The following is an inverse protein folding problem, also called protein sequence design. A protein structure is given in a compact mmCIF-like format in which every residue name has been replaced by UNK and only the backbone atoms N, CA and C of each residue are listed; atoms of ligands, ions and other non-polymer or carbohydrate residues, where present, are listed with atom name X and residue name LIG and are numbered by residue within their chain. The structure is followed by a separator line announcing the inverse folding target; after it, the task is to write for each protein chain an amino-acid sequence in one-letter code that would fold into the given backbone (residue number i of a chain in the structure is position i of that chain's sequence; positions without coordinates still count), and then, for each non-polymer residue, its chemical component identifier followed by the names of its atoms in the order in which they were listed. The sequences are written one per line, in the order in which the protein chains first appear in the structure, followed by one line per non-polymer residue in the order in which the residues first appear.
data_IF_678490737290
#
_entry.id   IF_678490737290
#
_cell.length_a   1.000
_cell.length_b   1.000
_cell.length_c   1.000
_cell.angle_alpha   90.00
_cell.angle_beta   90.00
_cell.angle_gamma   90.00
#
_symmetry.space_group_name_H-M   'P 1'
#
loop_
_entity.id
_entity.type
_entity.pdbx_description
1 polymer ?
#
# COMPACT_ATOMS: atom_id res chain seq x y z
N UNK A 1 19.44 -25.18 29.05
CA UNK A 1 19.46 -25.47 27.67
C UNK A 1 18.46 -26.17 27.06
N UNK A 2 18.09 -25.05 26.66
CA UNK A 2 16.75 -25.46 25.83
C UNK A 2 17.00 -24.87 24.61
N UNK A 3 17.31 -25.89 23.46
CA UNK A 3 17.25 -25.02 22.10
C UNK A 3 16.44 -24.45 21.22
N UNK A 4 16.17 -22.97 20.89
CA UNK A 4 15.76 -22.36 19.85
C UNK A 4 16.22 -22.79 18.84
N UNK A 5 14.97 -23.31 18.01
CA UNK A 5 15.32 -23.54 16.12
C UNK A 5 15.23 -22.82 15.76
N UNK A 6 15.99 -21.63 15.33
CA UNK A 6 15.66 -20.94 13.84
C UNK A 6 15.47 -21.57 13.04
N UNK A 7 13.90 -21.69 12.37
CA UNK A 7 13.62 -22.27 11.08
C UNK A 7 13.84 -21.32 10.53
N UNK A 8 15.48 -21.18 9.54
CA UNK A 8 15.63 -20.34 8.74
C UNK A 8 14.65 -21.48 7.52
N UNK A 9 13.37 -20.98 6.67
CA UNK A 9 12.85 -21.65 5.73
C UNK A 9 13.72 -20.92 4.56
N UNK A 10 14.76 -21.32 3.89
CA UNK A 10 14.80 -21.45 2.63
C UNK A 10 13.62 -21.91 1.48
N UNK A 11 13.10 -21.14 1.46
CA UNK A 11 11.92 -21.30 0.15
C UNK A 11 13.05 -20.75 -1.02
N UNK A 12 13.14 -21.57 -1.83
CA UNK A 12 13.83 -21.86 -2.94
C UNK A 12 12.63 -21.64 -3.72
N UNK A 13 11.91 -20.00 -4.28
CA UNK A 13 11.01 -19.38 -4.82
C UNK A 13 11.29 -19.77 -6.34
N UNK A 14 10.72 -20.65 -6.76
CA UNK A 14 10.82 -20.44 -8.32
C UNK A 14 10.03 -19.41 -8.73
N UNK A 15 10.86 -18.22 -9.40
CA UNK A 15 10.42 -16.48 -9.18
C UNK A 15 9.96 -17.05 -10.88
N UNK A 16 8.58 -17.69 -11.20
CA UNK A 16 7.48 -17.15 -12.08
C UNK A 16 7.64 -16.03 -12.08
N UNK A 17 7.81 -14.70 -12.65
CA UNK A 17 7.50 -13.67 -13.53
C UNK A 17 6.01 -13.37 -13.74
N UNK A 18 5.40 -13.70 -12.28
CA UNK A 18 3.78 -13.14 -12.45
C UNK A 18 4.37 -11.33 -12.69
N UNK A 19 2.96 -10.65 -13.33
CA UNK A 19 3.57 -9.66 -13.45
C UNK A 19 2.96 -8.56 -12.33
N UNK A 20 4.23 -7.92 -11.64
CA UNK A 20 4.32 -7.46 -10.81
C UNK A 20 3.60 -6.28 -10.27
N UNK A 21 2.25 -5.69 -9.60
CA UNK A 21 2.21 -4.83 -9.16
C UNK A 21 3.21 -3.74 -8.13
N UNK A 22 3.95 -3.19 -8.41
CA UNK A 22 4.84 -2.63 -7.55
C UNK A 22 4.40 -1.39 -6.41
N UNK A 23 3.17 -1.42 -6.75
CA UNK A 23 2.60 0.15 -5.86
C UNK A 23 2.40 0.17 -4.69
N UNK A 24 2.01 -1.05 -4.01
CA UNK A 24 1.48 -1.18 -2.89
C UNK A 24 2.67 -0.46 -1.59
N UNK A 25 4.09 -0.85 -2.15
CA UNK A 25 4.92 -0.47 -1.08
C UNK A 25 4.80 0.85 -0.45
N UNK A 26 4.40 1.86 -1.74
CA UNK A 26 4.74 3.34 -0.81
C UNK A 26 3.56 4.06 -0.76
N UNK A 27 2.37 3.03 0.06
CA UNK A 27 1.36 3.77 0.55
C UNK A 27 1.22 4.28 1.63
N UNK A 28 2.71 4.10 2.87
CA UNK A 28 2.62 4.71 3.95
C UNK A 28 4.07 4.87 3.96
N UNK A 29 3.99 5.57 3.70
CA UNK A 29 5.34 7.36 4.41
C UNK A 29 5.38 7.57 6.01
N UNK A 30 6.24 7.01 6.67
CA UNK A 30 6.71 6.57 8.03
C UNK A 30 5.94 8.17 8.44
N UNK A 31 5.12 8.16 9.48
CA UNK A 31 5.01 9.64 9.89
C UNK A 31 5.82 9.88 10.71
N UNK A 32 6.92 11.02 10.99
CA UNK A 32 7.64 11.25 11.98
C UNK A 32 6.65 11.52 13.32
N UNK A 33 7.16 11.55 14.21
CA UNK A 33 6.36 11.26 15.49
C UNK A 33 6.20 13.25 15.58
N UNK A 34 4.98 13.71 14.95
CA UNK A 34 4.49 15.25 15.46
C UNK A 34 4.28 15.79 16.88
N UNK A 35 5.07 16.67 17.06
CA UNK A 35 4.58 17.56 17.57
C UNK A 35 3.29 18.25 17.01
N UNK A 36 2.02 18.14 18.20
CA UNK A 36 0.98 18.31 17.97
C UNK A 36 0.72 19.72 16.76
N UNK A 37 -0.02 19.73 15.94
CA UNK A 37 -0.32 21.27 14.75
C UNK A 37 0.88 21.16 13.59
N UNK A 38 1.81 19.97 13.34
CA UNK A 38 2.34 20.30 12.42
C UNK A 38 2.12 19.54 10.68
N UNK A 39 1.88 20.37 10.21
CA UNK A 39 1.58 19.59 8.86
C UNK A 39 2.85 19.05 8.05
N UNK A 40 2.64 17.54 8.39
CA UNK A 40 3.89 16.70 7.29
C UNK A 40 3.80 16.49 5.56
N UNK A 41 4.30 16.66 4.73
CA UNK A 41 4.45 16.58 3.33
C UNK A 41 5.42 15.42 3.21
N UNK A 42 5.45 14.27 2.70
CA UNK A 42 6.82 13.38 2.55
C UNK A 42 5.99 12.90 0.65
N UNK A 43 7.48 13.20 0.06
CA UNK A 43 7.64 12.66 -0.91
C UNK A 43 8.17 11.31 -1.28
N UNK A 44 8.43 10.39 -1.96
CA UNK A 44 9.00 9.72 -2.63
C UNK A 44 8.84 8.98 -3.37
N UNK A 45 10.08 8.64 -4.32
CA UNK A 45 10.51 8.30 -5.16
C UNK A 45 11.49 7.23 -5.45
N UNK A 46 10.69 6.28 -6.54
CA UNK A 46 11.54 4.94 -6.75
C UNK A 46 12.00 4.52 -7.95
N UNK A 47 12.87 4.18 -8.43
CA UNK A 47 13.52 4.14 -10.21
C UNK A 47 14.18 2.45 -9.96
N UNK A 48 13.55 1.44 -10.92
CA UNK A 48 14.30 0.84 -11.22
C UNK A 48 14.86 0.22 -12.90
N UNK A 49 15.68 0.10 -12.91
CA UNK A 49 15.93 -0.84 -14.74
C UNK A 49 16.14 -2.41 -14.44
N UNK A 50 15.80 -3.11 -14.60
CA UNK A 50 16.68 -4.15 -14.81
C UNK A 50 17.26 -4.51 -16.88
N UNK A 51 18.26 -5.02 -17.07
CA UNK A 51 18.35 -5.05 -17.86
C UNK A 51 18.93 -6.55 -18.46
N UNK A 52 18.49 -7.46 -19.02
CA UNK A 52 18.91 -8.65 -19.52
C UNK A 52 17.99 -9.53 -20.54
N UNK A 53 17.63 -10.57 -20.53
CA UNK A 53 16.42 -11.04 -21.51
C UNK A 53 15.50 -10.54 -21.90
N UNK A 54 15.03 -9.71 -20.58
CA UNK A 54 14.08 -8.72 -21.15
C UNK A 54 14.43 -7.42 -20.44
N UNK A 55 14.34 -5.96 -20.61
CA UNK A 55 14.82 -4.73 -20.21
C UNK A 55 12.84 -4.16 -19.52
N UNK A 56 13.60 -4.20 -18.09
CA UNK A 56 12.08 -3.54 -17.40
C UNK A 56 12.29 -1.80 -16.92
N UNK A 57 11.46 -1.37 -16.82
CA UNK A 57 11.69 -0.03 -16.55
C UNK A 57 10.79 0.82 -15.74
N UNK A 58 10.97 1.05 -14.67
CA UNK A 58 10.01 1.51 -13.71
C UNK A 58 9.75 2.32 -12.75
N UNK A 59 9.46 3.63 -12.98
CA UNK A 59 8.74 4.82 -12.27
C UNK A 59 7.92 4.62 -11.04
N UNK A 60 8.07 5.17 -9.69
CA UNK A 60 7.01 5.20 -8.52
C UNK A 60 7.31 6.40 -8.32
N UNK A 61 6.35 7.15 -7.80
CA UNK A 61 5.86 8.32 -7.24
C UNK A 61 5.16 8.18 -6.26
N UNK A 62 5.09 9.14 -4.87
CA UNK A 62 4.40 9.09 -3.78
C UNK A 62 4.10 10.59 -3.49
N UNK A 63 3.07 10.98 -2.62
CA UNK A 63 3.16 12.01 -2.01
C UNK A 63 2.20 11.68 -0.40
N UNK A 64 2.70 11.69 0.34
CA UNK A 64 2.06 11.52 1.81
C UNK A 64 1.82 13.25 2.32
N UNK A 65 0.88 13.47 2.82
CA UNK A 65 0.28 15.05 3.26
C UNK A 65 -0.31 14.69 4.45
N UNK A 66 0.03 14.92 5.73
CA UNK A 66 -0.89 14.61 6.77
C UNK A 66 -0.54 15.86 8.27
N UNK A 67 -1.71 16.06 8.86
CA UNK A 67 -1.08 17.36 9.52
C UNK A 67 -2.42 16.14 11.46
N UNK A 68 -1.86 16.50 12.39
CA UNK A 68 -2.57 16.22 13.81
C UNK A 68 -2.74 17.61 14.15
N UNK A 69 -4.66 17.81 14.24
CA UNK A 69 -4.64 19.03 15.04
C UNK A 69 -5.24 18.79 15.91
N UNK A 70 -6.16 19.65 16.90
CA UNK A 70 -6.06 19.42 18.61
C UNK A 70 -7.45 18.30 18.54
N UNK A 71 -8.20 18.31 17.44
CA UNK A 71 -9.59 17.60 17.91
C UNK A 71 -9.99 16.90 16.41
N UNK A 72 -8.70 16.95 15.63
CA UNK A 72 -9.11 15.99 13.99
C UNK A 72 -7.43 15.80 13.79
N UNK A 73 -7.25 14.74 13.05
CA UNK A 73 -5.93 14.24 11.87
C UNK A 73 -6.75 14.31 11.22
N UNK A 74 -5.92 14.09 10.02
CA UNK A 74 -5.77 13.72 8.62
C UNK A 74 -4.83 13.64 7.77
N UNK A 75 -5.06 12.25 7.26
CA UNK A 75 -3.54 11.56 6.07
C UNK A 75 -4.58 11.45 4.37
N UNK A 76 -3.43 12.20 3.52
CA UNK A 76 -3.94 12.03 2.52
C UNK A 76 -2.81 12.01 1.32
N UNK A 77 -2.85 10.47 0.88
CA UNK A 77 -1.73 9.27 -0.17
C UNK A 77 -2.43 9.62 -1.35
N UNK A 78 -1.17 10.46 -2.33
CA UNK A 78 -1.28 10.44 -3.49
C UNK A 78 -0.57 9.76 -4.11
N UNK A 79 -0.90 8.37 -4.98
CA UNK A 79 0.49 7.53 -5.52
C UNK A 79 -0.07 7.18 -7.13
N UNK A 80 1.53 7.20 -7.62
CA UNK A 80 1.66 7.10 -8.84
C UNK A 80 2.22 5.91 -9.20
N UNK A 81 2.17 4.62 -10.61
CA UNK A 81 3.27 3.84 -10.70
C UNK A 81 3.52 3.78 -12.53
N UNK A 82 4.57 3.64 -13.34
CA UNK A 82 4.48 3.19 -14.79
C UNK A 82 5.34 2.22 -15.29
N UNK A 83 5.65 1.48 -15.15
CA UNK A 83 6.23 0.14 -16.04
C UNK A 83 6.25 -0.22 -17.02
N UNK A 84 7.57 0.04 -18.04
CA UNK A 84 7.68 -0.91 -19.37
C UNK A 84 8.63 -1.80 -19.02
N UNK A 85 8.19 -2.42 -19.97
CA UNK A 85 8.85 -3.87 -20.49
C UNK A 85 9.31 -3.92 -21.43
N UNK A 86 10.20 -4.28 -21.96
CA UNK A 86 10.85 -3.92 -23.89
C UNK A 86 10.96 -5.51 -23.85
N UNK A 87 10.23 -5.70 -24.85
CA UNK A 87 9.93 -7.08 -25.49
C UNK A 87 10.73 -7.62 -27.01
N UNK A 88 11.66 -8.28 -27.66
CA UNK A 88 11.90 -8.94 -29.20
C UNK A 88 11.27 -9.37 -29.51
N UNK A 89 10.38 -9.05 -30.60
CA UNK A 89 9.06 -9.65 -31.32
C UNK A 89 9.63 -9.11 -32.56
N UNK A 90 9.81 -10.37 -33.55
CA UNK A 90 10.31 -10.50 -35.07
C UNK A 90 11.48 -9.68 -35.18
N UNK A 91 12.57 -9.52 -34.53
CA UNK A 91 13.64 -8.98 -34.70
C UNK A 91 13.66 -7.63 -34.04
N UNK A 92 12.51 -6.80 -33.84
CA UNK A 92 12.52 -5.54 -33.52
C UNK A 92 12.45 -5.34 -32.08
N UNK A 93 12.29 -4.40 -31.02
CA UNK A 93 12.56 -4.32 -29.56
C UNK A 93 11.43 -3.54 -29.86
N UNK A 94 10.35 -3.74 -29.06
CA UNK A 94 9.21 -3.30 -28.70
C UNK A 94 9.01 -2.85 -26.99
N UNK A 95 8.56 -1.53 -27.05
CA UNK A 95 8.44 -1.00 -25.62
C UNK A 95 7.10 -1.42 -25.62
N UNK A 96 6.57 -2.30 -23.95
CA UNK A 96 5.32 -2.39 -23.69
C UNK A 96 5.17 -2.20 -22.67
N UNK A 97 3.56 -1.34 -22.23
CA UNK A 97 3.50 -0.88 -20.92
C UNK A 97 2.76 -2.02 -20.02
N UNK A 98 3.34 -2.61 -18.78
CA UNK A 98 3.00 -3.82 -18.16
C UNK A 98 2.75 -3.68 -17.10
N UNK A 99 2.32 -2.04 -16.78
CA UNK A 99 1.48 -1.46 -15.67
C UNK A 99 1.79 -0.06 -15.63
N UNK A 100 0.37 0.50 -15.34
CA UNK A 100 0.18 1.68 -15.16
C UNK A 100 -1.13 2.13 -14.03
N UNK A 101 -0.40 2.65 -12.69
CA UNK A 101 -1.78 2.62 -12.06
C UNK A 101 -1.31 4.10 -11.30
N UNK A 102 -2.87 4.46 -10.60
CA UNK A 102 -3.19 5.93 -9.95
C UNK A 102 -3.81 5.24 -8.41
N UNK A 103 -3.63 5.60 -7.81
CA UNK A 103 -4.19 5.25 -6.35
C UNK A 103 -4.10 6.81 -5.51
N UNK A 104 -5.28 7.01 -4.98
CA UNK A 104 -5.57 8.34 -3.55
C UNK A 104 -6.28 7.85 -2.74
N UNK A 105 -6.04 7.91 -1.73
CA UNK A 105 -6.38 7.99 -0.16
C UNK A 105 -6.70 8.96 0.68
N UNK A 106 -7.91 8.98 1.47
CA UNK A 106 -7.97 10.00 2.39
C UNK A 106 -8.43 9.40 3.65
N UNK A 107 -7.91 9.72 5.04
CA UNK A 107 -8.59 9.67 6.26
C UNK A 107 -8.96 10.41 7.41
N UNK A 108 -9.75 11.01 7.71
CA UNK A 108 -10.23 11.79 8.61
C UNK A 108 -10.54 11.16 9.81
N UNK A 109 -9.52 11.23 10.98
CA UNK A 109 -9.90 11.08 12.35
C UNK A 109 -10.64 12.13 12.88
N UNK A 110 -12.06 12.03 13.44
CA UNK A 110 -12.11 12.70 14.84
C UNK A 110 -11.67 12.27 16.47
N UNK A 111 -10.77 13.03 17.01
CA UNK A 111 -10.39 12.63 18.34
C UNK A 111 -11.93 12.63 19.44
N UNK A 112 -11.58 11.50 20.18
CA UNK A 112 -12.59 11.62 20.98
C UNK A 112 -12.31 11.91 22.70
N UNK A 113 -13.46 12.17 23.97
CA UNK A 113 -13.05 12.42 24.77
C UNK A 113 -11.51 11.31 25.74
N UNK A 114 -11.55 10.26 25.03
CA UNK A 114 -9.70 9.59 25.18
C UNK A 114 -8.75 9.85 24.09
N UNK A 115 -8.35 10.49 23.82
CA UNK A 115 -7.15 11.33 22.74
C UNK A 115 -6.57 10.05 21.70
N UNK A 116 -6.28 8.83 22.14
CA UNK A 116 -6.38 7.42 21.80
C UNK A 116 -6.99 6.83 20.78
N UNK A 117 -8.66 7.29 21.03
CA UNK A 117 -9.97 6.53 20.96
C UNK A 117 -10.21 7.53 18.98
N UNK A 118 -10.74 7.19 17.98
CA UNK A 118 -11.13 8.06 17.22
C UNK A 118 -12.14 7.72 16.30
N UNK A 119 -13.07 8.60 16.45
CA UNK A 119 -14.03 8.07 14.91
C UNK A 119 -13.37 8.49 13.64
N UNK A 120 -13.05 7.24 12.37
CA UNK A 120 -12.42 7.87 11.24
C UNK A 120 -13.66 7.66 10.15
N UNK A 121 -13.23 8.61 8.89
CA UNK A 121 -13.92 8.31 7.86
C UNK A 121 -12.96 8.10 6.93
N UNK A 122 -13.10 7.26 5.99
CA UNK A 122 -11.82 6.75 5.35
C UNK A 122 -12.45 6.58 3.56
N UNK A 123 -11.28 7.36 2.83
CA UNK A 123 -11.99 6.57 1.50
C UNK A 123 -10.69 6.44 0.67
N UNK A 124 -10.77 5.24 -0.77
CA UNK A 124 -9.87 5.56 -1.33
C UNK A 124 -10.41 5.46 -3.03
N UNK A 125 -9.69 5.33 -3.87
CA UNK A 125 -10.17 5.41 -5.51
C UNK A 125 -8.67 4.86 -5.82
N UNK A 126 -8.46 3.80 -6.62
CA UNK A 126 -7.63 3.50 -7.31
C UNK A 126 -7.94 2.93 -9.07
N UNK A 127 -7.18 3.47 -9.43
CA UNK A 127 -7.23 2.67 -11.25
C UNK A 127 -6.15 2.38 -11.71
N UNK A 128 -6.22 1.17 -12.00
CA UNK A 128 -5.05 0.21 -12.21
C UNK A 128 -5.40 -0.66 -13.97
N UNK A 129 -5.06 -0.35 -14.65
CA UNK A 129 -5.12 -0.91 -16.16
C UNK A 129 -4.96 -2.31 -16.38
N UNK A 130 -4.34 -2.86 -15.75
CA UNK A 130 -3.75 -4.47 -15.26
C UNK A 130 -4.40 -5.37 -13.78
N UNK A 131 -5.42 -4.67 -13.46
CA UNK A 131 -6.14 -5.53 -12.08
C UNK A 131 -7.20 -6.18 -12.86
N UNK A 132 -7.68 -6.21 -14.29
CA UNK A 132 -8.63 -6.19 -14.94
C UNK A 132 -9.90 -5.55 -14.29
N UNK A 133 -9.75 -4.76 -13.82
CA UNK A 133 -10.76 -3.49 -13.19
C UNK A 133 -10.69 -2.10 -13.57
N UNK A 134 -11.58 -1.51 -14.20
CA UNK A 134 -10.99 0.43 -14.66
C UNK A 134 -10.70 1.18 -13.51
N UNK A 135 -11.28 0.68 -12.48
CA UNK A 135 -11.58 1.45 -11.38
C UNK A 135 -11.69 0.70 -9.85
N UNK A 136 -11.32 0.58 -9.21
CA UNK A 136 -12.07 0.29 -7.42
C UNK A 136 -12.21 1.66 -6.68
N UNK A 137 -13.42 1.72 -6.29
CA UNK A 137 -13.46 2.73 -4.75
C UNK A 137 -13.74 2.34 -3.68
N UNK A 138 -13.31 2.57 -2.60
CA UNK A 138 -14.18 2.31 -1.29
C UNK A 138 -14.62 3.52 -0.10
N UNK A 139 -15.38 3.32 0.41
CA UNK A 139 -15.90 4.15 1.52
C UNK A 139 -15.70 3.73 3.02
N UNK A 140 -15.70 4.19 3.74
CA UNK A 140 -15.10 3.23 5.06
C UNK A 140 -15.18 4.58 6.16
N UNK A 141 -16.17 3.97 7.06
CA UNK A 141 -16.35 4.55 8.85
C UNK A 141 -16.31 3.62 9.84
N UNK A 142 -16.00 3.97 10.92
CA UNK A 142 -15.27 3.47 11.80
C UNK A 142 -14.60 3.84 13.20
N UNK A 143 -14.36 3.15 13.71
CA UNK A 143 -13.32 3.64 14.73
C UNK A 143 -11.53 3.29 14.52
N UNK A 144 -10.99 4.41 15.25
CA UNK A 144 -9.40 3.77 15.51
C UNK A 144 -8.88 3.94 16.77
N UNK A 145 -8.11 3.20 17.14
CA UNK A 145 -7.34 3.01 18.67
C UNK A 145 -6.17 2.77 18.37
N UNK A 146 -5.23 3.75 19.55
CA UNK A 146 -3.96 3.06 19.58
C UNK A 146 -3.66 2.64 20.91
N UNK A 147 -3.55 1.16 21.26
CA UNK A 147 -3.39 0.27 22.40
C UNK A 147 -2.36 1.11 23.09
N UNK A 148 -1.14 1.14 22.17
CA UNK A 148 -0.30 1.85 23.21
C UNK A 148 0.60 2.91 22.40
N UNK A 149 1.56 3.62 22.76
CA UNK A 149 2.57 4.67 22.44
C UNK A 149 3.38 5.25 23.24
N UNK A 150 4.51 4.72 22.64
CA UNK A 150 5.72 5.55 23.50
C UNK A 150 6.92 5.84 22.96
N UNK A 151 7.83 6.50 23.50
CA UNK A 151 8.73 6.95 22.40
C UNK A 151 9.53 6.52 21.38
N UNK A 152 9.08 4.90 21.50
CA UNK A 152 10.20 3.96 20.57
C UNK A 152 9.07 3.19 19.81
N UNK A 153 7.79 2.98 20.31
CA UNK A 153 6.62 2.23 19.24
C UNK A 153 5.44 2.91 20.08
N UNK A 154 4.70 2.57 18.64
CA UNK A 154 3.37 2.63 18.68
C UNK A 154 2.20 1.59 17.90
N UNK A 155 1.10 1.38 18.32
CA UNK A 155 0.36 0.10 17.67
C UNK A 155 -0.83 0.91 17.80
N UNK A 156 -1.33 0.62 16.53
CA UNK A 156 -2.61 1.26 16.51
C UNK A 156 -3.76 0.27 15.42
N UNK A 157 -5.22 0.46 15.59
CA UNK A 157 -6.01 -0.23 14.72
C UNK A 157 -6.98 0.17 14.60
N UNK A 158 -7.96 -0.04 13.23
CA UNK A 158 -9.32 0.70 13.24
C UNK A 158 -9.93 -0.53 12.56
N UNK A 159 -11.38 -0.65 12.60
CA UNK A 159 -11.91 -1.05 11.81
C UNK A 159 -13.81 -0.54 12.10
N UNK A 160 -14.20 -0.69 11.07
CA UNK A 160 -15.55 -0.30 10.59
C UNK A 160 -16.08 -0.66 9.30
N UNK A 161 -17.54 -0.77 9.27
CA UNK A 161 -18.25 -0.81 7.96
C UNK A 161 -18.09 -0.01 6.64
N UNK A 162 -17.77 -0.44 5.57
CA UNK A 162 -17.60 0.37 4.05
C UNK A 162 -18.92 -0.31 2.97
N UNK A 163 -18.26 0.79 2.05
CA UNK A 163 -18.59 0.71 0.83
C UNK A 163 -17.63 0.28 -0.47
N UNK A 164 -17.83 -1.02 -1.10
CA UNK A 164 -16.59 -0.53 -1.88
C UNK A 164 -18.04 -0.76 -3.63
N UNK A 165 -17.13 0.02 -4.54
CA UNK A 165 -17.57 -0.07 -6.03
C UNK A 165 -16.23 -0.41 -7.06
N UNK A 166 -16.67 -1.36 -7.83
CA UNK A 166 -15.54 -1.73 -9.00
C UNK A 166 -16.41 -1.69 -10.26
N UNK A 167 -15.55 -1.16 -11.14
CA UNK A 167 -15.92 -1.73 -12.67
C UNK A 167 -14.85 -2.50 -13.13
N UNK A 168 -15.23 -3.63 -13.64
CA UNK A 168 -14.82 -4.42 -14.48
C UNK A 168 -14.04 -3.79 -15.98
N UNK A 169 -13.23 -4.26 -16.43
CA UNK A 169 -12.61 -3.76 -17.90
C UNK A 169 -13.58 -3.89 -19.04
N UNK A 170 -13.79 -3.87 -20.25
CA UNK A 170 -14.94 -4.14 -21.13
C UNK A 170 -14.35 -5.52 -21.38
N UNK A 171 -13.17 -6.15 -21.42
CA UNK A 171 -12.94 -7.72 -21.52
C UNK A 171 -13.39 -8.54 -20.91
N UNK A 172 -13.37 -8.30 -19.59
CA UNK A 172 -13.53 -9.01 -18.87
C UNK A 172 -15.08 -8.56 -17.92
N UNK A 173 -16.10 -8.20 -18.82
CA UNK A 173 -17.63 -8.10 -18.39
C UNK A 173 -18.19 -9.51 -18.62
N UNK A 174 -17.71 -10.81 -19.61
CA UNK A 174 -18.48 -11.76 -19.13
C UNK A 174 -18.09 -12.60 -18.11
N UNK A 175 -16.81 -12.44 -17.45
CA UNK A 175 -15.89 -13.22 -17.00
C UNK A 175 -16.57 -12.76 -15.40
N UNK A 176 -17.35 -11.58 -15.10
CA UNK A 176 -17.91 -11.07 -13.84
C UNK A 176 -19.66 -11.28 -14.20
N UNK A 177 -20.12 -12.12 -14.74
CA UNK A 177 -21.41 -12.83 -15.16
C UNK A 177 -21.98 -11.22 -15.66
N UNK A 178 -21.86 -10.33 -16.54
CA UNK A 178 -22.36 -9.61 -17.52
C UNK A 178 -22.55 -8.41 -16.65
N UNK A 179 -22.35 -8.36 -15.46
CA UNK A 179 -21.93 -6.83 -14.35
C UNK A 179 -21.04 -6.00 -15.09
N UNK A 180 -20.97 -4.85 -15.69
CA UNK A 180 -19.38 -4.32 -15.78
C UNK A 180 -19.39 -3.19 -14.16
N UNK A 181 -20.35 -3.69 -13.40
CA UNK A 181 -20.23 -2.49 -11.79
C UNK A 181 -20.42 -3.78 -10.74
N UNK A 182 -19.39 -4.09 -9.96
CA UNK A 182 -19.88 -4.27 -8.67
C UNK A 182 -20.18 -3.74 -7.29
N UNK A 183 -21.19 -3.67 -6.67
CA UNK A 183 -20.95 -2.97 -5.10
C UNK A 183 -21.48 -3.88 -4.41
N UNK A 184 -20.44 -3.82 -3.15
CA UNK A 184 -20.30 -4.69 -2.10
C UNK A 184 -20.27 -3.54 -0.95
N UNK A 185 -21.09 -4.25 0.74
CA UNK A 185 -20.91 -4.04 1.59
C UNK A 185 -20.03 -4.19 2.45
N UNK A 186 -18.95 -3.93 2.72
CA UNK A 186 -17.48 -4.36 3.30
C UNK A 186 -17.70 -4.27 4.43
N UNK A 187 -16.82 -5.28 5.55
CA UNK A 187 -15.93 -4.38 6.79
C UNK A 187 -14.53 -4.45 6.24
N UNK A 188 -13.99 -3.26 6.58
CA UNK A 188 -12.68 -2.75 7.12
C UNK A 188 -12.07 -2.85 7.84
N UNK A 189 -10.49 -3.74 8.00
CA UNK A 189 -9.98 -3.35 9.29
C UNK A 189 -8.76 -3.15 8.58
N UNK A 190 -7.56 -2.56 9.74
CA UNK A 190 -6.25 -2.03 9.82
C UNK A 190 -5.62 -1.93 10.78
N UNK A 191 -4.33 -2.49 10.64
CA UNK A 191 -3.73 -2.21 12.31
C UNK A 191 -2.42 -1.82 11.97
N UNK A 192 -1.75 -1.01 12.49
CA UNK A 192 0.30 -0.60 12.44
C UNK A 192 0.50 -0.54 13.11
N UNK A 193 1.54 -0.90 13.25
CA UNK A 193 2.91 -0.90 14.00
C UNK A 193 3.79 -0.65 13.89
N UNK A 194 4.69 0.38 14.61
CA UNK A 194 5.73 0.91 14.48
C UNK A 194 6.66 0.95 15.54
N UNK A 195 8.05 0.92 15.58
CA UNK A 195 9.04 0.88 16.00
C UNK A 195 10.68 1.47 16.00
N UNK A 196 10.92 2.88 16.51
CA UNK A 196 11.97 3.30 16.08
C UNK A 196 13.26 2.16 16.66
N UNK A 197 14.24 1.38 15.96
CA UNK A 197 15.26 0.50 16.73
C UNK A 197 16.47 1.84 17.03
N UNK A 198 16.63 3.14 16.39
CA UNK A 198 17.20 3.74 16.54
C UNK A 198 16.41 5.13 16.18
N UNK A 199 17.81 6.21 16.55
CA UNK A 199 17.21 7.69 16.31
C UNK A 199 17.19 7.83 14.76
N UNK A 200 17.91 6.91 13.79
CA UNK A 200 17.96 6.97 12.29
C UNK A 200 17.22 5.61 11.73
N UNK A 201 16.82 5.11 12.71
CA UNK A 201 16.43 3.33 12.20
C UNK A 201 14.50 3.09 12.69
N UNK A 202 13.50 2.98 11.54
CA UNK A 202 12.14 2.66 12.04
C UNK A 202 11.57 1.69 10.86
N UNK A 203 11.16 0.66 12.09
CA UNK A 203 10.24 -0.62 11.62
C UNK A 203 9.06 -0.13 11.53
N UNK A 204 8.16 -0.67 10.57
CA UNK A 204 6.93 -0.26 10.05
C UNK A 204 6.56 -1.50 9.79
N UNK A 205 5.57 -2.18 10.21
CA UNK A 205 4.55 -3.51 9.81
C UNK A 205 2.64 -2.90 9.19
N UNK A 206 2.33 -2.82 8.23
CA UNK A 206 1.05 -2.55 8.17
C UNK A 206 -0.16 -3.60 7.69
N UNK A 207 -0.81 -3.80 8.22
CA UNK A 207 -2.08 -4.69 7.49
C UNK A 207 -3.55 -4.29 7.14
N UNK A 208 -4.44 -4.23 6.44
CA UNK A 208 -5.36 -4.06 5.82
C UNK A 208 -6.12 -5.09 5.25
N UNK A 209 -7.30 -5.31 5.63
CA UNK A 209 -8.27 -6.12 4.92
C UNK A 209 -9.52 -5.53 4.41
N UNK A 210 -10.11 -5.25 3.61
CA UNK A 210 -11.78 -5.33 3.28
C UNK A 210 -12.30 -6.88 2.64
N UNK A 211 -13.25 -7.17 3.41
CA UNK A 211 -13.87 -8.11 3.43
C UNK A 211 -15.75 -7.89 3.25
N UNK A 212 -16.24 -8.99 1.96
CA UNK A 212 -17.33 -8.91 2.13
C UNK A 212 -18.06 -10.39 2.36
N UNK A 213 -19.04 -10.96 1.65
CA UNK A 213 -19.57 -12.14 2.15
C UNK A 213 -19.02 -13.14 0.72
N UNK A 214 -18.22 -12.51 -0.29
CA UNK A 214 -17.59 -13.50 -1.41
C UNK A 214 -15.93 -13.35 -1.56
N UNK A 215 -15.72 -11.32 -1.24
CA UNK A 215 -14.63 -11.56 -1.89
C UNK A 215 -13.98 -10.81 -0.07
N UNK A 216 -12.51 -10.96 -0.27
CA UNK A 216 -11.93 -10.41 0.93
C UNK A 216 -10.06 -10.09 -0.05
N UNK A 217 -9.85 -8.61 -0.11
CA UNK A 217 -8.61 -7.45 -0.24
C UNK A 217 -7.93 -7.37 0.94
N UNK A 218 -6.85 -8.20 1.00
CA UNK A 218 -5.62 -8.25 1.85
C UNK A 218 -4.67 -7.41 2.01
N UNK A 219 -4.25 -6.54 2.28
CA UNK A 219 -2.83 -5.89 2.45
C UNK A 219 -1.84 -6.16 3.23
N UNK A 220 -0.75 -6.25 3.27
CA UNK A 220 0.71 -6.42 4.42
C UNK A 220 1.75 -5.76 3.81
N UNK A 221 2.12 -4.48 4.74
CA UNK A 221 3.35 -3.98 4.23
C UNK A 221 4.29 -3.93 5.47
N UNK A 222 5.36 -4.44 5.08
CA UNK A 222 6.66 -4.82 6.31
C UNK A 222 7.76 -3.52 5.59
N UNK A 223 8.14 -2.96 6.46
CA UNK A 223 9.12 -1.51 5.96
C UNK A 223 9.94 -1.56 7.32
N UNK A 224 11.11 -1.17 6.58
CA UNK A 224 12.41 -0.14 6.94
C UNK A 224 12.68 0.90 6.90
N UNK A 225 13.07 1.83 7.24
CA UNK A 225 13.43 3.20 7.11
C UNK A 225 14.69 3.73 7.47
N UNK A 226 15.71 4.24 6.73
CA UNK A 226 17.00 4.45 7.28
C UNK A 226 17.06 5.94 6.82
N UNK A 227 17.03 6.80 8.12
CA UNK A 227 17.31 8.51 8.06
C UNK A 227 19.04 8.67 7.21
N UNK A 228 19.49 8.82 6.28
CA UNK A 228 20.74 9.03 5.50
C UNK A 228 21.39 10.27 6.10
N UNK A 229 20.46 11.49 5.36
CA UNK A 229 21.00 13.03 6.30
C UNK A 229 19.74 14.44 5.80
N UNK A 230 19.94 14.70 6.75
CA UNK A 230 19.18 15.76 6.68
C UNK A 230 17.43 14.98 6.59
N UNK A 231 17.11 15.77 5.39
CA UNK A 231 15.85 15.38 5.18
C UNK A 231 15.58 14.15 4.64
N UNK A 232 16.48 13.17 4.25
CA UNK A 232 16.36 12.64 3.25
C UNK A 232 16.69 10.87 3.87
N UNK A 233 15.93 9.77 3.39
CA UNK A 233 16.17 8.52 4.06
C UNK A 233 15.73 7.86 2.97
N UNK A 234 15.78 6.48 2.87
CA UNK A 234 16.13 5.26 2.47
C UNK A 234 14.98 3.98 3.06
N UNK A 235 14.01 4.31 2.42
CA UNK A 235 13.27 2.67 2.60
C UNK A 235 13.54 2.25 2.55
N UNK A 236 13.41 0.20 2.51
CA UNK A 236 13.22 -1.49 2.14
C UNK A 236 11.70 -1.25 2.37
N UNK A 237 10.88 -1.95 1.34
CA UNK A 237 9.51 -1.99 1.64
C UNK A 237 9.10 -3.46 1.44
N UNK A 238 8.77 -4.59 1.59
CA UNK A 238 7.96 -5.93 1.19
C UNK A 238 6.82 -5.55 1.10
N UNK A 239 5.98 -5.88 0.64
CA UNK A 239 4.31 -6.08 0.27
C UNK A 239 4.06 -6.97 -0.23
N UNK A 240 2.66 -7.65 0.48
CA UNK A 240 1.85 -8.63 -0.19
C UNK A 240 0.30 -8.08 -0.53
N UNK A 241 -0.32 -8.14 -1.48
CA UNK A 241 -1.78 -8.36 -1.84
C UNK A 241 -2.20 -9.17 -2.29
N UNK A 242 -3.46 -9.84 -1.23
CA UNK A 242 -4.36 -10.77 -1.54
C UNK A 242 -5.82 -10.06 -2.53
N UNK A 243 -5.72 -9.91 -3.04
CA UNK A 243 -7.20 -9.84 -3.85
C UNK A 243 -7.91 -10.95 -4.64
N UNK A 244 -9.23 -11.96 -3.98
CA UNK A 244 -9.54 -12.62 -4.38
C UNK A 244 -11.05 -12.32 -5.48
N UNK A 245 -11.38 -11.05 -5.32
CA UNK A 245 -12.02 -10.73 -6.17
C UNK A 245 -11.51 -10.47 -8.02
N UNK A 246 -10.28 -10.96 -8.06
CA UNK A 246 -10.26 -10.87 -9.43
C UNK A 246 -10.30 -11.95 -10.40
N UNK A 247 -10.41 -11.98 -11.78
CA UNK A 247 -10.82 -13.36 -12.50
C UNK A 247 -10.00 -14.28 -12.66
N UNK A 248 -10.28 -15.57 -13.06
CA UNK A 248 -9.72 -16.87 -12.62
C UNK A 248 -8.37 -16.75 -13.41
N UNK A 249 -8.28 -15.70 -14.75
CA UNK A 249 -7.07 -15.79 -15.26
C UNK A 249 -5.80 -14.61 -14.21
N UNK A 250 -6.42 -14.00 -13.16
CA UNK A 250 -5.31 -13.04 -12.83
C UNK A 250 -4.84 -14.04 -11.39
N UNK A 251 -3.71 -13.70 -11.02
CA UNK A 251 -3.51 -14.49 -9.67
C UNK A 251 -4.00 -13.16 -8.39
N UNK A 252 -4.24 -14.19 -7.44
CA UNK A 252 -4.68 -13.17 -6.32
C UNK A 252 -3.90 -12.54 -5.18
N UNK A 253 -2.39 -13.40 -5.55
CA UNK A 253 -1.60 -12.67 -4.69
C UNK A 253 -0.09 -11.99 -5.24
N UNK A 254 -0.18 -11.20 -4.98
CA UNK A 254 0.75 -10.30 -5.44
C UNK A 254 2.17 -10.02 -4.45
N UNK A 255 2.75 -10.08 -4.72
CA UNK A 255 4.29 -9.95 -3.73
C UNK A 255 5.11 -8.39 -4.24
N UNK A 256 5.76 -8.13 -3.43
CA UNK A 256 6.97 -6.90 -4.12
C UNK A 256 8.13 -6.15 -3.07
N UNK A 257 9.28 -6.31 -3.72
CA UNK A 257 10.16 -5.92 -2.85
C UNK A 257 10.41 -4.47 -3.37
N UNK A 258 10.48 -3.37 -2.87
CA UNK A 258 10.89 -2.08 -2.94
C UNK A 258 12.17 -1.62 -2.34
N UNK A 259 13.09 -0.66 -3.12
CA UNK A 259 13.55 0.63 -2.16
C UNK A 259 13.66 1.96 -2.35
N UNK A 260 13.37 2.76 -1.91
CA UNK A 260 12.64 3.92 -2.67
C UNK A 260 14.00 4.90 -1.61
N UNK A 261 13.74 6.28 -2.20
CA UNK A 261 14.37 7.50 -1.54
C UNK A 261 13.09 8.05 -1.17
N UNK A 262 12.90 8.52 -0.13
CA UNK A 262 12.24 9.10 0.56
C UNK A 262 12.86 10.71 1.35
N UNK A 263 11.73 11.93 0.88
CA UNK A 263 12.38 12.85 1.27
C UNK A 263 10.93 14.05 2.32
N UNK A 264 11.44 14.28 3.31
CA UNK A 264 10.75 14.93 3.92
C UNK A 264 10.76 16.17 3.89
N UNK A 265 9.38 17.00 3.20
CA UNK A 265 9.48 18.64 3.12
C UNK A 265 8.83 19.31 4.10
N UNK A 266 8.46 18.78 5.41
CA UNK A 266 7.62 19.75 6.28
C UNK A 266 7.27 18.53 7.24
#
# INVERSE_FOLDING_TARGET
MKWILLLFFLLTANFSFAKQNIMHSLYLADRPAFDDDELSIIGEFGFLMANGNTNTSTITAMINTSQELTSWSYQIIGNALYKQNQQQADGEKINETSAQKLFLSGQLDHKLTEPDDRLFIYGEFENNRFSGFRYQAALAVGWTSRLWHDKQSEFKYSVGPGYAISKAEEDNIEENNGEDKTKNIIVRAAMEYKRKFSDNATFRQFVSTEADQKFTKTKSETSLSTKLTGALAMKLSFVMSLDTSVGPDIEELDTEAAVTLVYQFF
#
